data_IF_143238583512
#
_entry.id   IF_143238583512
#
_cell.length_a   1.000
_cell.length_b   1.000
_cell.length_c   1.000
_cell.angle_alpha   90.00
_cell.angle_beta   90.00
_cell.angle_gamma   90.00
#
_symmetry.space_group_name_H-M   'P 1'
#
loop_
_entity.id
_entity.type
_entity.pdbx_description
1 polymer ?
#
# COMPACT_ATOMS: atom_id res chain seq x y z
N UNK A 1 16.74 -3.53 -12.00
CA UNK A 1 15.97 -3.27 -12.96
C UNK A 1 14.93 -4.41 -12.49
N UNK A 2 14.93 -5.75 -12.23
CA UNK A 2 14.52 -6.75 -12.05
C UNK A 2 13.35 -7.32 -10.63
N UNK A 3 13.48 -6.63 -9.94
CA UNK A 3 12.64 -6.65 -9.12
C UNK A 3 11.34 -5.79 -8.77
N UNK A 4 11.73 -4.95 -9.53
CA UNK A 4 10.04 -4.10 -9.67
C UNK A 4 8.81 -4.82 -11.14
N UNK A 5 9.47 -5.50 -11.85
CA UNK A 5 9.41 -5.61 -12.40
C UNK A 5 8.27 -7.42 -12.08
N UNK A 6 9.40 -7.71 -11.12
CA UNK A 6 8.52 -9.35 -10.59
C UNK A 6 7.62 -8.70 -9.67
N UNK A 7 7.58 -7.85 -8.95
CA UNK A 7 6.57 -7.61 -8.07
C UNK A 7 5.27 -7.14 -8.87
N UNK A 8 5.23 -6.44 -9.96
CA UNK A 8 4.38 -5.81 -11.20
C UNK A 8 3.40 -7.33 -11.28
N UNK A 9 4.09 -7.69 -11.97
CA UNK A 9 3.53 -8.84 -12.56
C UNK A 9 2.74 -10.08 -11.57
N UNK A 10 3.66 -10.02 -10.29
CA UNK A 10 3.33 -10.94 -9.06
C UNK A 10 1.31 -10.23 -8.50
N UNK A 11 1.26 -8.81 -8.22
CA UNK A 11 0.34 -7.73 -7.82
C UNK A 11 -0.66 -7.72 -9.42
N UNK A 12 -0.40 -7.93 -10.72
CA UNK A 12 -0.90 -8.28 -11.60
C UNK A 12 -1.93 -9.77 -11.62
N UNK A 13 -1.09 -10.78 -10.93
CA UNK A 13 -1.90 -11.70 -11.42
C UNK A 13 -3.03 -11.96 -10.27
N UNK A 14 -2.39 -11.43 -8.57
CA UNK A 14 -3.48 -11.48 -7.51
C UNK A 14 -5.12 -10.34 -8.00
N UNK A 15 -4.36 -9.12 -8.41
CA UNK A 15 -5.45 -8.46 -8.98
C UNK A 15 -6.70 -8.56 -10.22
N UNK A 16 -6.02 -9.08 -10.88
CA UNK A 16 -6.58 -10.28 -11.93
C UNK A 16 -8.09 -11.26 -11.24
N UNK A 17 -7.59 -12.19 -10.19
CA UNK A 17 -8.02 -12.85 -9.52
C UNK A 17 -9.26 -12.35 -8.54
N UNK A 18 -8.56 -11.64 -7.51
CA UNK A 18 -9.40 -10.96 -6.98
C UNK A 18 -10.51 -9.97 -7.86
N UNK A 19 -9.97 -9.27 -9.07
CA UNK A 19 -11.08 -8.19 -10.06
C UNK A 19 -12.21 -9.73 -9.89
N UNK A 20 -11.88 -10.56 -10.82
CA UNK A 20 -12.50 -11.93 -11.15
C UNK A 20 -13.63 -12.60 -10.05
N UNK A 21 -13.43 -11.96 -8.84
CA UNK A 21 -14.68 -12.43 -7.44
C UNK A 21 -15.30 -11.13 -7.08
N UNK A 22 -15.30 -10.23 -7.64
CA UNK A 22 -15.68 -9.12 -7.34
C UNK A 22 -14.99 -8.45 -5.85
N UNK A 23 -13.49 -8.54 -5.62
CA UNK A 23 -13.26 -8.02 -4.41
C UNK A 23 -12.89 -6.87 -4.84
N UNK A 24 -12.84 -5.56 -3.85
CA UNK A 24 -12.10 -4.54 -4.21
C UNK A 24 -11.05 -4.54 -3.43
N UNK A 25 -9.98 -3.99 -3.73
CA UNK A 25 -8.33 -4.30 -3.14
C UNK A 25 -7.35 -3.26 -4.14
N UNK A 26 -6.56 -2.63 -3.23
CA UNK A 26 -5.24 -1.54 -3.44
C UNK A 26 -3.88 -2.63 -3.10
N UNK A 27 -3.04 -2.41 -4.01
CA UNK A 27 -2.00 -2.22 -3.49
C UNK A 27 -0.98 -1.16 -2.35
N UNK A 28 0.15 -1.62 -1.56
CA UNK A 28 0.69 -0.44 -1.36
C UNK A 28 1.82 -1.04 -0.91
N UNK A 29 2.87 -0.54 -0.19
CA UNK A 29 4.26 -0.88 0.38
C UNK A 29 5.28 -0.02 -0.16
N UNK A 30 6.39 0.22 0.17
CA UNK A 30 7.83 0.30 -0.69
C UNK A 30 7.39 0.41 -1.65
N UNK A 31 7.37 -0.94 -2.35
CA UNK A 31 6.92 -1.18 -3.61
C UNK A 31 6.43 -0.08 -4.92
N UNK A 32 5.44 0.63 -3.86
CA UNK A 32 4.91 1.78 -4.29
C UNK A 32 5.67 3.01 -5.06
N UNK A 33 6.78 3.24 -3.91
CA UNK A 33 7.58 4.23 -4.12
C UNK A 33 8.19 3.64 -5.26
N UNK A 34 9.14 2.53 -5.43
CA UNK A 34 9.91 2.17 -5.87
C UNK A 34 9.47 2.18 -7.51
N UNK A 35 8.23 2.03 -7.49
CA UNK A 35 7.44 1.90 -9.07
C UNK A 35 7.50 3.33 -9.05
N UNK A 36 6.97 4.41 -8.37
CA UNK A 36 7.17 5.83 -8.73
C UNK A 36 8.76 6.69 -8.90
N UNK A 37 9.31 5.88 -8.21
CA UNK A 37 10.93 6.53 -8.88
C UNK A 37 11.59 5.61 -9.34
N UNK A 38 11.30 4.83 -10.29
CA UNK A 38 12.07 3.47 -11.00
C UNK A 38 12.71 3.00 -10.49
N UNK A 39 13.19 2.33 -8.99
CA UNK A 39 14.34 2.42 -8.23
C UNK A 39 14.10 1.23 -7.40
N UNK A 40 14.50 -0.09 -7.81
CA UNK A 40 14.30 -1.20 -6.93
C UNK A 40 15.22 -1.31 -5.84
N UNK A 41 14.15 -0.91 -4.72
CA UNK A 41 15.11 -0.73 -3.16
C UNK A 41 14.24 -2.06 -2.51
N UNK A 42 13.19 -2.61 -2.92
CA UNK A 42 12.44 -3.26 -1.77
C UNK A 42 11.40 -4.64 -2.64
N UNK A 43 11.60 -5.59 -1.49
CA UNK A 43 10.50 -6.80 -1.97
C UNK A 43 9.17 -6.32 -1.42
N UNK A 44 9.17 -5.39 -0.07
CA UNK A 44 7.86 -5.03 0.13
C UNK A 44 6.42 -4.89 -0.10
N UNK A 45 6.09 -5.90 -0.87
CA UNK A 45 4.36 -5.54 -1.13
C UNK A 45 2.95 -5.92 -0.40
N UNK A 46 2.00 -4.82 -0.44
CA UNK A 46 0.91 -5.79 0.14
C UNK A 46 -0.10 -5.07 -0.42
N UNK A 47 -1.58 -5.92 -0.24
CA UNK A 47 -2.25 -5.93 -0.89
C UNK A 47 -4.15 -5.52 0.30
N UNK A 48 -4.26 -4.69 0.17
CA UNK A 48 -5.63 -4.03 1.29
C UNK A 48 -6.31 -4.64 0.38
N UNK A 49 -7.54 -5.66 1.10
CA UNK A 49 -8.32 -6.11 0.66
C UNK A 49 -9.89 -5.56 1.64
N UNK A 50 -11.22 -5.05 0.82
CA UNK A 50 -12.36 -4.90 1.44
C UNK A 50 -12.77 -6.11 2.13
N UNK A 51 -13.61 -5.77 3.20
CA UNK A 51 -14.53 -6.54 3.44
C UNK A 51 -16.01 -7.04 2.73
N UNK A 52 -16.39 -7.71 2.87
CA UNK A 52 -18.12 -7.88 2.37
C UNK A 52 -18.60 -8.64 3.43
N UNK A 53 -19.46 -9.72 2.48
CA UNK A 53 -20.47 -10.14 3.69
C UNK A 53 -19.65 -11.49 4.62
N UNK A 54 -17.94 -11.16 3.79
CA UNK A 54 -17.67 -12.66 4.95
C UNK A 54 -16.23 -11.43 4.89
N UNK A 55 -15.19 -11.97 5.82
CA UNK A 55 -13.87 -11.61 6.37
C UNK A 55 -13.06 -11.61 4.60
N UNK A 56 -11.94 -10.56 4.33
CA UNK A 56 -10.99 -10.13 3.47
C UNK A 56 -10.33 -11.55 3.41
N UNK A 57 -10.04 -12.42 4.50
CA UNK A 57 -9.13 -13.22 4.07
C UNK A 57 -9.99 -14.63 3.41
N UNK A 58 -11.02 -15.14 3.49
CA UNK A 58 -11.69 -15.91 3.12
C UNK A 58 -11.89 -15.76 2.02
N UNK A 59 -12.67 -14.62 1.58
CA UNK A 59 -12.59 -13.96 -0.12
C UNK A 59 -11.39 -14.19 -0.98
N UNK A 60 -10.60 -13.72 -0.21
CA UNK A 60 -9.01 -14.10 -0.96
C UNK A 60 -8.17 -15.76 -1.03
N UNK A 61 -8.86 -16.01 0.06
CA UNK A 61 -9.21 -17.56 -0.14
C UNK A 61 -9.38 -18.50 -1.43
N UNK A 62 -10.51 -17.98 -1.31
CA UNK A 62 -11.54 -18.43 -2.30
C UNK A 62 -11.36 -18.63 -3.83
N UNK A 63 -10.61 -17.12 -3.69
CA UNK A 63 -10.56 -16.19 -5.19
C UNK A 63 -9.10 -16.76 -5.88
N UNK A 64 -8.56 -17.24 -5.07
CA UNK A 64 -6.98 -18.00 -5.25
C UNK A 64 -7.22 -19.36 -5.77
N UNK A 65 -8.45 -20.33 -5.07
CA UNK A 65 -8.13 -21.91 -5.30
C UNK A 65 -8.85 -22.18 -6.36
N UNK A 66 -7.46 -22.95 -7.20
CA UNK A 66 -7.31 -23.35 -8.27
C UNK A 66 -6.56 -22.85 -9.35
N UNK A 67 -6.13 -21.42 -8.42
CA UNK A 67 -4.78 -20.78 -9.11
C UNK A 67 -3.62 -21.70 -9.36
N UNK A 68 -3.03 -21.86 -10.63
CA UNK A 68 -1.79 -22.88 -10.61
C UNK A 68 -0.85 -21.98 -10.16
N UNK A 69 -0.58 -20.85 -9.96
CA UNK A 69 0.55 -19.82 -9.93
C UNK A 69 0.55 -19.16 -8.46
N UNK A 70 -0.65 -19.21 -8.08
CA UNK A 70 -1.00 -18.05 -6.45
C UNK A 70 -1.28 -19.44 -5.34
N UNK A 71 -0.96 -19.04 -4.31
CA UNK A 71 -1.32 -20.14 -3.02
C UNK A 71 -1.22 -19.39 -1.96
N UNK A 72 -2.24 -19.34 -1.07
CA UNK A 72 -2.39 -18.51 0.63
C UNK A 72 -1.52 -19.21 1.64
N UNK A 73 -1.47 -18.67 2.56
CA UNK A 73 -0.75 -19.20 3.51
C UNK A 73 -1.42 -18.43 5.15
N UNK A 74 -2.46 -18.84 5.46
CA UNK A 74 -2.74 -18.04 6.62
C UNK A 74 -1.54 -17.84 7.82
N UNK A 75 -1.77 -17.05 8.67
CA UNK A 75 -0.98 -16.30 9.58
C UNK A 75 -1.59 -15.96 10.74
N UNK A 76 -2.21 -17.18 11.73
CA UNK A 76 -3.52 -17.00 12.57
C UNK A 76 -3.18 -16.00 13.53
N UNK A 77 -1.64 -16.07 14.36
CA UNK A 77 -1.34 -15.48 15.25
C UNK A 77 -1.15 -13.59 15.25
N UNK A 78 -1.16 -12.99 13.41
CA UNK A 78 -0.96 -11.74 13.45
C UNK A 78 -1.98 -10.97 12.59
N UNK A 79 -3.20 -11.75 12.66
CA UNK A 79 -3.85 -11.15 11.90
C UNK A 79 -3.67 -11.19 10.16
N UNK A 80 -2.90 -11.60 9.39
CA UNK A 80 -2.33 -11.60 8.43
C UNK A 80 -2.46 -12.87 7.76
N UNK A 81 -2.78 -12.55 6.04
CA UNK A 81 -2.35 -13.69 4.97
C UNK A 81 -1.67 -13.27 4.03
N UNK A 82 -0.63 -14.33 3.61
CA UNK A 82 0.03 -14.22 3.14
C UNK A 82 0.22 -15.09 1.01
N UNK A 83 -0.35 -13.81 0.00
CA UNK A 83 -0.36 -14.83 -0.89
C UNK A 83 1.51 -15.12 -1.84
N UNK A 84 1.40 -16.01 -2.12
CA UNK A 84 2.68 -16.57 -2.81
C UNK A 84 2.37 -16.40 -4.41
N UNK A 85 3.17 -16.00 -4.93
CA UNK A 85 3.26 -16.15 -6.52
C UNK A 85 4.49 -16.85 -6.78
N UNK A 86 4.22 -17.89 -7.55
CA UNK A 86 5.47 -18.97 -8.22
C UNK A 86 6.00 -18.97 -9.18
N UNK A 87 5.01 -17.72 -9.94
CA UNK A 87 5.90 -17.69 -10.99
C UNK A 87 7.68 -17.39 -11.36
N UNK A 88 8.23 -16.90 -10.68
CA UNK A 88 9.41 -16.39 -10.11
C UNK A 88 9.91 -17.07 -9.01
N UNK A 89 11.14 -17.23 -9.56
CA UNK A 89 12.48 -17.93 -8.16
C UNK A 89 13.56 -16.89 -7.86
N UNK A 90 13.56 -16.46 -6.01
CA UNK A 90 12.62 -17.14 -5.71
C UNK A 90 11.19 -16.36 -5.87
N UNK A 91 9.76 -17.51 -4.95
CA UNK A 91 8.69 -16.85 -5.21
C UNK A 91 8.36 -15.39 -4.90
N UNK A 92 6.91 -14.67 -5.03
CA UNK A 92 7.32 -13.03 -4.61
C UNK A 92 6.44 -13.22 -3.60
N UNK A 93 6.22 -13.13 -2.33
CA UNK A 93 5.24 -13.00 -1.34
C UNK A 93 4.47 -11.34 -1.43
N UNK A 94 3.41 -11.65 -1.52
CA UNK A 94 2.09 -10.41 -1.07
C UNK A 94 1.53 -10.69 -0.05
N UNK A 95 1.66 -9.53 0.98
CA UNK A 95 1.19 -9.67 2.25
C UNK A 95 -0.46 -8.91 2.16
N UNK A 96 -1.61 -9.97 2.36
CA UNK A 96 -3.10 -9.45 2.70
C UNK A 96 -3.16 -9.10 3.80
N UNK A 97 -3.55 -7.60 3.60
CA UNK A 97 -4.07 -6.65 4.90
C UNK A 97 -5.54 -6.57 5.12
N UNK A 98 -5.93 -6.43 6.08
CA UNK A 98 -7.76 -5.94 5.74
C UNK A 98 -7.99 -4.82 5.98
N UNK A 99 -8.95 -4.41 5.13
CA UNK A 99 -9.31 -2.50 4.58
C UNK A 99 -10.04 -2.21 6.18
N UNK A 100 -9.57 -0.97 6.47
CA UNK A 100 -10.83 -0.44 7.73
C UNK A 100 -9.65 -0.60 8.83
N UNK A 101 -8.73 -1.85 8.85
CA UNK A 101 -7.36 -1.92 10.23
C UNK A 101 -5.85 -0.88 9.72
N UNK A 102 -5.47 -2.04 8.11
CA UNK A 102 -4.30 -1.23 7.89
C UNK A 102 -4.16 0.04 6.85
N UNK A 103 -5.65 0.38 6.50
CA UNK A 103 -5.77 1.33 5.58
C UNK A 103 -7.23 1.92 5.36
N UNK A 104 -7.44 2.50 4.79
CA UNK A 104 -9.10 3.16 3.84
C UNK A 104 -10.29 1.87 4.62
N UNK A 105 -11.14 2.25 4.86
CA UNK A 105 -12.57 0.98 4.92
C UNK A 105 -12.69 0.75 3.61
N UNK A 106 -13.18 1.59 2.56
CA UNK A 106 -13.66 1.58 1.47
C UNK A 106 -12.41 2.04 0.60
N UNK A 107 -12.55 0.93 -0.69
CA UNK A 107 -11.85 0.84 -1.46
C UNK A 107 -12.05 1.44 -2.96
N UNK A 108 -12.66 2.67 -2.76
CA UNK A 108 -13.02 3.61 -3.97
C UNK A 108 -11.78 4.56 -4.86
N UNK A 109 -12.54 5.22 -5.79
CA UNK A 109 -11.78 6.50 -6.63
C UNK A 109 -11.63 6.99 -5.78
N UNK A 110 -11.69 7.32 -4.18
CA UNK A 110 -11.04 8.58 -3.74
C UNK A 110 -10.00 8.05 -2.59
N UNK A 111 -9.65 6.42 -2.81
CA UNK A 111 -8.92 6.12 -1.63
C UNK A 111 -7.56 5.44 -2.90
N UNK A 112 -8.34 4.94 -3.89
CA UNK A 112 -7.23 4.29 -4.62
C UNK A 112 -6.95 5.29 -5.85
N UNK A 113 -5.80 4.93 -6.92
CA UNK A 113 -5.38 4.97 -8.08
C UNK A 113 -4.85 3.93 -8.79
N UNK A 114 -5.32 4.29 -10.29
CA UNK A 114 -4.88 3.15 -10.89
C UNK A 114 -3.20 3.37 -11.59
N UNK A 115 -2.55 2.42 -11.38
CA UNK A 115 -0.80 2.18 -11.75
C UNK A 115 -1.25 1.35 -13.00
N UNK A 116 -0.83 1.37 -14.34
CA UNK A 116 -0.70 0.39 -14.87
C UNK A 116 -2.03 -0.28 -15.34
N UNK A 117 -3.28 -0.02 -15.05
CA UNK A 117 -4.46 -0.73 -14.82
C UNK A 117 -4.77 -1.22 -13.50
N UNK A 118 -3.20 -1.37 -12.15
CA UNK A 118 -3.38 -2.49 -11.01
C UNK A 118 -3.75 -0.81 -10.01
N UNK A 119 -4.96 -1.41 -9.08
CA UNK A 119 -5.39 -0.31 -7.88
C UNK A 119 -4.11 -0.50 -7.07
N UNK A 120 -3.31 1.16 -6.88
CA UNK A 120 -3.13 1.18 -5.61
C UNK A 120 -3.83 2.13 -4.78
N UNK A 121 -3.43 2.12 -3.54
CA UNK A 121 -3.45 3.31 -2.70
C UNK A 121 -3.33 4.70 -3.19
N UNK A 122 -4.19 6.14 -2.86
CA UNK A 122 -3.22 7.46 -3.50
C UNK A 122 -2.72 7.70 -2.84
N UNK A 123 -1.85 8.45 -2.80
CA UNK A 123 -0.39 9.48 -2.42
C UNK A 123 -0.75 9.61 -1.01
N UNK A 124 -2.23 10.16 -0.68
CA UNK A 124 -2.61 10.50 0.91
C UNK A 124 -2.99 9.45 1.72
N UNK A 125 -3.77 8.01 1.16
CA UNK A 125 -3.81 6.84 2.21
C UNK A 125 -2.65 6.87 1.68
N UNK A 126 -1.50 5.95 1.02
CA UNK A 126 -0.12 5.54 1.05
C UNK A 126 0.42 6.34 2.71
N UNK A 127 0.66 8.03 2.81
CA UNK A 127 1.32 8.85 3.33
C UNK A 127 0.84 8.32 4.99
N UNK A 128 -0.62 8.36 4.83
CA UNK A 128 -1.87 7.83 6.02
C UNK A 128 -1.02 6.27 6.85
N UNK A 129 -0.95 5.31 5.75
CA UNK A 129 -0.35 4.29 6.14
C UNK A 129 0.64 3.74 6.81
N UNK A 130 1.81 4.77 5.86
CA UNK A 130 3.38 4.99 6.25
C UNK A 130 3.60 5.79 7.19
N UNK A 131 2.63 6.85 7.54
CA UNK A 131 2.58 7.44 8.85
C UNK A 131 2.46 6.77 10.19
N UNK A 132 1.27 5.21 9.89
CA UNK A 132 0.72 4.78 11.37
C UNK A 132 1.71 4.03 11.44
N UNK A 133 2.69 3.14 10.60
CA UNK A 133 3.59 1.81 10.62
C UNK A 133 4.49 2.94 11.21
N UNK A 134 5.09 3.60 10.95
CA UNK A 134 6.06 4.90 11.12
C UNK A 134 6.06 4.97 12.38
N UNK A 135 4.91 5.35 12.91
CA UNK A 135 4.30 5.63 14.45
C UNK A 135 4.36 5.22 15.45
N UNK A 136 3.95 3.71 14.96
CA UNK A 136 4.17 2.14 15.86
C UNK A 136 5.86 1.71 16.11
N UNK A 137 6.88 1.74 15.16
CA UNK A 137 8.34 1.07 14.52
C UNK A 137 9.42 2.30 14.49
N UNK A 138 9.15 3.48 14.32
CA UNK A 138 10.05 4.33 13.71
C UNK A 138 11.11 4.21 12.88
N UNK A 139 10.19 2.86 11.61
CA UNK A 139 11.57 2.54 11.07
C UNK A 139 11.83 3.59 10.11
N UNK A 140 13.30 3.61 9.70
CA UNK A 140 13.44 5.13 8.63
C UNK A 140 13.20 4.66 7.37
N UNK A 141 12.95 3.21 7.03
CA UNK A 141 11.85 3.10 5.32
C UNK A 141 11.04 3.12 5.44
N UNK A 142 10.38 3.37 6.23
CA UNK A 142 8.70 4.30 6.52
C UNK A 142 8.75 5.93 6.10
N UNK A 143 9.82 6.50 6.84
CA UNK A 143 10.33 7.70 7.08
C UNK A 143 10.91 8.22 5.72
N UNK A 144 11.61 7.43 4.73
CA UNK A 144 12.34 7.89 3.50
C UNK A 144 10.83 7.36 2.21
N UNK A 145 10.31 6.69 2.06
CA UNK A 145 8.99 6.54 1.59
C UNK A 145 8.20 7.94 1.86
N UNK A 146 7.44 8.23 3.16
CA UNK A 146 6.49 9.57 3.25
C UNK A 146 7.54 11.02 2.65
N UNK A 147 8.87 10.78 3.00
CA UNK A 147 9.75 11.83 2.55
C UNK A 147 9.52 12.24 0.87
N UNK A 148 9.71 10.77 0.67
CA UNK A 148 9.75 10.47 -1.30
C UNK A 148 8.66 10.93 -1.42
N UNK A 149 7.29 11.52 -0.79
CA UNK A 149 5.70 11.03 -1.66
C UNK A 149 6.09 12.56 -0.97
N UNK A 150 5.70 13.30 -0.27
CA UNK A 150 5.88 14.49 0.01
C UNK A 150 6.55 15.59 -0.65
N UNK A 151 7.83 15.25 -0.99
CA UNK A 151 8.75 16.12 -2.20
C UNK A 151 8.16 16.39 -3.24
N UNK A 152 7.74 15.03 -4.09
CA UNK A 152 7.34 14.71 -5.41
C UNK A 152 6.02 14.87 -5.77
N UNK A 153 5.01 14.64 -4.39
CA UNK A 153 3.71 14.43 -4.95
C UNK A 153 2.62 15.10 -3.79
N UNK A 154 3.01 16.09 -3.05
CA UNK A 154 2.36 16.84 -1.64
C UNK A 154 1.40 17.52 -2.59
N UNK A 155 1.35 18.21 -3.96
CA UNK A 155 -0.18 18.59 -4.60
C UNK A 155 -0.90 17.65 -4.61
N UNK A 156 -0.90 16.40 -4.86
CA UNK A 156 -1.86 15.56 -4.40
C UNK A 156 -2.49 14.93 -3.64
N UNK A 157 -1.90 15.25 -2.69
CA UNK A 157 -2.22 15.03 -1.07
C UNK A 157 -3.36 15.77 -0.57
N UNK A 158 -4.58 15.15 -0.02
CA UNK A 158 -5.23 15.29 0.82
C UNK A 158 -5.33 15.61 2.20
N UNK A 159 -4.83 17.04 2.35
CA UNK A 159 -4.80 17.25 4.27
C UNK A 159 -5.90 16.43 5.26
N UNK A 160 -6.97 16.73 4.80
CA UNK A 160 -8.17 15.74 5.67
C UNK A 160 -7.77 14.30 6.28
N UNK A 161 -7.14 13.46 4.69
CA UNK A 161 -6.89 12.08 5.35
C UNK A 161 -5.64 11.92 5.90
N UNK A 162 -4.97 13.34 6.33
CA UNK A 162 -3.21 12.80 7.45
C UNK A 162 -3.59 12.99 8.82
N UNK A 163 -3.83 12.53 9.69
CA UNK A 163 -3.52 12.78 11.12
C UNK A 163 -2.29 14.16 11.20
N UNK A 164 -2.74 15.38 11.44
CA UNK A 164 -1.98 16.37 11.45
C UNK A 164 -1.35 16.10 12.36
N UNK A 165 -1.57 15.62 13.79
CA UNK A 165 -0.34 15.55 15.20
C UNK A 165 1.06 14.66 14.90
N UNK A 166 0.28 13.53 13.58
CA UNK A 166 1.46 12.76 13.79
C UNK A 166 2.07 13.04 12.57
N UNK A 167 1.49 13.57 11.49
CA UNK A 167 2.46 14.13 10.84
C UNK A 167 3.31 15.43 10.85
N UNK A 168 2.93 15.99 12.54
CA UNK A 168 3.86 16.99 13.02
C UNK A 168 4.87 16.60 13.70
N UNK A 169 4.51 15.63 14.43
CA UNK A 169 5.71 14.82 15.42
C UNK A 169 6.42 14.33 13.87
N UNK A 170 5.87 13.53 12.71
CA UNK A 170 6.92 13.41 11.90
C UNK A 170 7.71 14.61 11.19
N UNK A 171 7.38 15.92 11.28
CA UNK A 171 8.38 16.98 10.62
C UNK A 171 8.91 17.34 11.07
N UNK A 172 8.97 17.33 12.94
CA UNK A 172 9.94 18.00 14.40
C UNK A 172 10.98 16.70 13.82
N UNK A 173 10.76 15.06 13.40
CA UNK A 173 11.87 14.55 13.37
C UNK A 173 12.61 14.46 11.94
N UNK A 174 12.29 14.40 10.62
CA UNK A 174 12.63 15.13 9.60
C UNK A 174 11.93 16.14 9.21
N UNK A 175 12.92 17.13 9.22
CA UNK A 175 12.68 18.43 8.52
C UNK A 175 12.86 18.64 7.00
N UNK A 176 13.26 17.53 6.68
CA UNK A 176 13.10 17.90 5.04
C UNK A 176 11.62 17.66 4.71
N UNK A 177 10.59 17.22 5.32
CA UNK A 177 9.49 16.77 4.95
C UNK A 177 8.81 18.40 5.13
N UNK A 178 9.12 18.99 6.58
CA UNK A 178 8.46 20.32 6.51
C UNK A 178 8.16 21.12 5.44
N UNK A 179 8.83 21.60 4.33
CA UNK A 179 8.66 22.67 3.12
C UNK A 179 7.12 21.44 2.39
N UNK A 180 7.09 20.62 2.31
CA UNK A 180 6.10 20.14 1.30
C UNK A 180 4.96 20.22 2.51
N UNK A 181 4.89 19.75 3.74
CA UNK A 181 3.91 19.59 4.67
C UNK A 181 2.97 21.47 4.83
N UNK A 182 4.07 22.10 5.00
CA UNK A 182 3.89 23.95 4.65
C UNK A 182 2.82 24.09 3.34
N UNK A 183 3.49 23.90 2.77
CA UNK A 183 2.80 23.85 1.54
C UNK A 183 1.22 23.01 1.20
N UNK A 184 1.34 21.59 1.51
CA UNK A 184 -0.20 21.25 1.88
C UNK A 184 -0.47 22.53 2.82
N UNK A 185 -0.54 22.51 3.91
CA UNK A 185 -1.11 23.54 4.95
C UNK A 185 -1.93 24.73 4.45
N UNK A 186 -0.92 25.36 2.93
CA UNK A 186 -0.96 26.64 2.50
C UNK A 186 -2.36 26.08 1.71
N UNK A 187 -1.71 25.23 0.78
CA UNK A 187 -2.55 24.82 -0.59
C UNK A 187 -4.36 25.13 0.26
N UNK A 188 -4.83 24.33 1.31
CA UNK A 188 -5.82 24.36 2.43
C UNK A 188 -6.09 25.34 2.93
N UNK A 189 -5.49 26.63 3.14
CA UNK A 189 -5.77 27.66 3.87
C UNK A 189 -5.21 27.38 5.05
N UNK A 190 -4.67 26.74 5.77
CA UNK A 190 -4.30 26.60 7.41
C UNK A 190 -2.65 27.13 7.15
#
# INVERSE_FOLDING_TARGET
MHDTTRLLTAATALSQLLREHSIAHAFHGSFLTSLMANNPLTDEIYCIVEGGSSHPFRRVRQAVTGSENISTTPTPWCNRLHATYHGFIPAVEIEILPAGEEGPRHLDSSTTMAIRGIPFLTVSEFIRAKLKTWGSRAQENDAQDIIYCLSRYWNRVDINRIPEDDMNTFVTRYPSAAPAWTAIKRKYGM
#
